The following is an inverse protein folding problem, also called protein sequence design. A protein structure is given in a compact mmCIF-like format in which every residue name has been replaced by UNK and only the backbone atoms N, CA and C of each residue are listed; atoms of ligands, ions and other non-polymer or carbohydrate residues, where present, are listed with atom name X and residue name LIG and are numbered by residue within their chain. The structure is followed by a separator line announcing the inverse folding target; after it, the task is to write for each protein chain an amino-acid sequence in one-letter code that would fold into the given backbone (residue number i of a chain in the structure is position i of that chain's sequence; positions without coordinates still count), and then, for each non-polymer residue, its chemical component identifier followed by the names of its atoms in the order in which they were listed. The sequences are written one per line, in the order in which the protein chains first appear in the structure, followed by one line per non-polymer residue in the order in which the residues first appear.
data_IF_719371311531
#
_entry.id   IF_719371311531
#
_cell.length_a   1.000
_cell.length_b   1.000
_cell.length_c   1.000
_cell.angle_alpha   90.00
_cell.angle_beta   90.00
_cell.angle_gamma   90.00
#
_symmetry.space_group_name_H-M   'P 1'
#
loop_
_entity.id
_entity.type
_entity.pdbx_description
1 polymer ?
#
# COMPACT_ATOMS: atom_id res chain seq x y z
N UNK A 1 -13.21 0.83 14.37
CA UNK A 1 -13.60 1.44 15.72
C UNK A 1 -12.96 2.11 16.51
N UNK A 2 -12.88 3.50 16.75
CA UNK A 2 -12.18 4.31 17.54
C UNK A 2 -12.87 4.14 19.30
N UNK A 3 -12.27 3.35 20.16
CA UNK A 3 -12.46 3.48 21.28
C UNK A 3 -11.88 5.09 22.09
N UNK A 4 -12.55 6.20 22.25
CA UNK A 4 -11.93 7.67 22.75
C UNK A 4 -11.16 7.59 24.20
N UNK A 5 -11.40 5.99 24.96
CA UNK A 5 -10.95 6.14 26.24
C UNK A 5 -9.26 4.97 26.24
N UNK A 6 -8.47 5.43 27.51
CA UNK A 6 -7.72 4.92 27.54
C UNK A 6 -8.36 3.58 28.68
N UNK A 7 -7.86 2.57 27.76
CA UNK A 7 -8.36 1.11 28.27
C UNK A 7 -7.48 0.20 28.54
N UNK A 8 -5.94 0.59 28.78
CA UNK A 8 -4.90 0.30 29.50
C UNK A 8 -3.80 0.72 29.63
N UNK A 9 -3.08 0.61 30.99
CA UNK A 9 -1.95 1.25 31.51
C UNK A 9 -0.86 0.32 31.26
N UNK A 10 0.31 0.68 30.98
CA UNK A 10 1.47 -0.59 31.56
C UNK A 10 2.12 0.55 31.97
N UNK A 11 2.49 0.04 33.17
CA UNK A 11 3.33 -0.01 33.94
C UNK A 11 4.81 -0.05 33.57
N UNK A 12 5.60 1.30 33.33
CA UNK A 12 7.09 0.59 33.09
C UNK A 12 7.42 0.91 34.73
N UNK A 13 7.63 -0.55 35.40
CA UNK A 13 8.04 -0.98 36.83
C UNK A 13 9.14 -0.17 37.41
N UNK A 14 9.23 0.16 38.32
CA UNK A 14 9.94 0.07 39.56
C UNK A 14 9.53 -1.45 39.99
N UNK A 15 10.25 -2.15 39.54
CA UNK A 15 9.99 -3.68 40.00
C UNK A 15 11.30 -4.02 40.91
N UNK A 16 11.01 -4.58 41.98
CA UNK A 16 11.91 -5.02 42.66
C UNK A 16 12.65 -6.26 42.11
N UNK A 17 14.07 -6.21 42.16
CA UNK A 17 14.51 -7.25 41.16
C UNK A 17 14.58 -8.77 41.65
N UNK A 18 13.08 -9.23 41.69
CA UNK A 18 12.62 -10.44 41.80
C UNK A 18 11.97 -11.41 40.62
N UNK A 19 11.47 -10.43 39.39
CA UNK A 19 11.15 -10.85 38.43
C UNK A 19 12.38 -11.36 37.34
N UNK A 20 12.35 -12.36 36.84
CA UNK A 20 12.88 -12.76 35.81
C UNK A 20 13.32 -11.87 34.56
N UNK A 21 13.76 -10.93 34.07
CA UNK A 21 13.57 -10.54 32.99
C UNK A 21 13.24 -11.27 31.81
N UNK A 22 12.21 -11.19 31.26
CA UNK A 22 11.20 -12.18 30.22
C UNK A 22 12.55 -11.84 28.71
N UNK A 23 12.99 -12.36 28.66
CA UNK A 23 14.25 -13.00 27.28
C UNK A 23 13.03 -11.92 25.93
N UNK A 24 14.02 -11.07 25.37
CA UNK A 24 13.22 -10.21 24.13
C UNK A 24 12.96 -11.28 23.38
N UNK A 25 13.22 -12.72 23.55
CA UNK A 25 12.72 -13.41 22.45
C UNK A 25 11.72 -13.84 23.20
N UNK A 26 11.06 -14.49 24.21
CA UNK A 26 10.20 -15.17 24.89
C UNK A 26 8.95 -13.99 24.62
N UNK A 27 9.05 -12.95 24.74
CA UNK A 27 8.32 -12.07 24.72
C UNK A 27 7.74 -11.89 22.93
N UNK A 28 8.43 -11.82 21.99
CA UNK A 28 8.02 -12.01 20.93
C UNK A 28 7.55 -13.29 20.69
N UNK A 29 7.70 -14.24 21.14
CA UNK A 29 7.17 -15.63 21.13
C UNK A 29 5.51 -15.67 21.22
N UNK A 30 5.43 -14.84 22.87
CA UNK A 30 4.12 -14.69 23.48
C UNK A 30 2.99 -13.66 23.08
N UNK A 31 3.78 -12.80 22.29
CA UNK A 31 2.84 -11.62 21.18
C UNK A 31 2.81 -12.44 20.22
N UNK A 32 3.37 -13.19 19.58
CA UNK A 32 2.94 -13.79 18.04
C UNK A 32 1.92 -14.76 18.40
N UNK A 33 1.60 -15.70 19.47
CA UNK A 33 0.59 -16.76 19.97
C UNK A 33 -0.39 -16.23 19.83
N UNK A 34 -0.68 -14.72 21.18
CA UNK A 34 -1.32 -13.56 21.27
C UNK A 34 -2.05 -13.11 19.76
N UNK A 35 -1.20 -13.41 18.88
CA UNK A 35 -1.99 -12.38 17.72
C UNK A 35 -2.84 -13.30 16.79
N UNK A 36 -1.83 -14.95 16.84
CA UNK A 36 -2.33 -16.03 16.09
C UNK A 36 -4.05 -16.38 16.77
N UNK A 37 -3.87 -16.08 18.24
CA UNK A 37 -5.28 -16.66 19.10
C UNK A 37 -6.45 -15.43 18.36
N UNK A 38 -6.04 -14.14 18.67
CA UNK A 38 -7.03 -13.01 18.06
C UNK A 38 -7.17 -13.02 16.70
N UNK A 39 -6.59 -13.67 15.93
CA UNK A 39 -6.81 -13.84 14.47
C UNK A 39 -7.77 -15.02 14.33
N UNK A 40 -7.25 -16.08 15.21
CA UNK A 40 -8.39 -17.13 14.52
C UNK A 40 -9.60 -17.31 15.34
N UNK A 41 -9.87 -16.41 16.82
CA UNK A 41 -11.50 -16.17 17.48
C UNK A 41 -11.68 -14.83 16.35
N UNK A 42 -11.34 -14.41 15.55
CA UNK A 42 -12.06 -13.17 14.37
C UNK A 42 -12.10 -13.93 12.69
N UNK A 43 -11.93 -15.47 13.15
CA UNK A 43 -12.17 -15.88 11.97
C UNK A 43 -11.31 -15.30 10.93
N UNK A 44 -9.87 -15.11 10.89
CA UNK A 44 -9.46 -14.42 9.56
C UNK A 44 -8.26 -15.63 9.65
N UNK A 45 -8.41 -16.60 8.07
CA UNK A 45 -7.37 -17.47 7.92
C UNK A 45 -5.98 -16.33 7.45
N UNK A 46 -4.43 -16.67 8.63
CA UNK A 46 -3.70 -16.16 8.39
C UNK A 46 -2.67 -16.48 8.59
N UNK A 47 -1.30 -15.96 8.52
CA UNK A 47 -0.09 -16.15 8.99
C UNK A 47 0.59 -15.19 9.62
N UNK A 48 1.03 -15.39 10.81
CA UNK A 48 1.86 -14.56 11.01
C UNK A 48 2.92 -14.66 11.27
N UNK A 49 3.99 -13.57 10.88
CA UNK A 49 5.00 -13.88 10.18
C UNK A 49 6.11 -12.94 11.16
N UNK A 50 7.39 -13.18 11.36
CA UNK A 50 8.48 -11.56 11.76
C UNK A 50 9.66 -11.82 11.36
N UNK A 51 9.28 -10.37 10.51
CA UNK A 51 10.58 -10.35 9.54
C UNK A 51 11.49 -10.19 10.81
N UNK A 52 11.40 -9.15 11.35
CA UNK A 52 12.53 -8.40 12.27
C UNK A 52 11.65 -8.42 13.75
N UNK A 53 12.48 -8.94 14.94
CA UNK A 53 12.46 -9.14 16.37
C UNK A 53 11.33 -8.17 16.51
N UNK A 54 10.12 -8.73 16.96
CA UNK A 54 9.13 -7.49 17.82
C UNK A 54 8.12 -7.13 16.83
N UNK A 55 8.36 -7.25 15.44
CA UNK A 55 7.83 -6.55 14.17
C UNK A 55 6.95 -7.99 13.30
N UNK A 56 5.53 -7.77 13.33
CA UNK A 56 4.85 -9.13 13.13
C UNK A 56 3.95 -8.41 11.73
N UNK A 57 3.93 -9.58 10.48
CA UNK A 57 3.35 -9.30 9.78
C UNK A 57 2.12 -10.53 9.35
N UNK A 58 0.78 -9.81 9.26
CA UNK A 58 -0.03 -11.17 8.50
C UNK A 58 -0.46 -10.79 7.76
N UNK A 59 0.06 -12.36 7.23
CA UNK A 59 -0.41 -12.90 5.70
C UNK A 59 -1.85 -13.53 5.84
N UNK A 60 -2.63 -13.19 4.95
CA UNK A 60 -3.91 -13.24 5.14
C UNK A 60 -3.99 -14.32 3.88
N UNK A 61 -4.56 -15.94 3.61
CA UNK A 61 -5.23 -15.95 2.63
C UNK A 61 -5.77 -15.42 1.76
N UNK A 62 -5.46 -15.92 0.37
CA UNK A 62 -6.52 -15.44 -0.81
C UNK A 62 -6.73 -16.95 -1.32
N UNK A 63 -8.30 -16.51 -1.41
CA UNK A 63 -9.20 -17.79 -1.98
C UNK A 63 -8.67 -17.64 -3.47
N UNK A 64 -8.30 -16.29 -4.27
CA UNK A 64 -8.41 -16.78 -5.47
C UNK A 64 -7.37 -14.76 -6.01
N UNK A 65 -7.53 -14.92 -7.35
CA UNK A 65 -6.15 -13.70 -7.17
C UNK A 65 -7.34 -13.07 -7.96
N UNK A 66 -8.01 -11.78 -7.53
CA UNK A 66 -8.78 -10.95 -8.87
C UNK A 66 -8.27 -9.98 -9.40
N UNK A 67 -8.71 -9.59 -10.56
CA UNK A 67 -7.92 -8.69 -11.15
C UNK A 67 -7.64 -7.17 -10.88
N UNK A 68 -6.87 -6.95 -10.66
CA UNK A 68 -6.59 -5.54 -10.59
C UNK A 68 -6.13 -4.79 -11.59
N UNK A 69 -6.92 -3.17 -11.76
CA UNK A 69 -6.43 -2.46 -12.30
C UNK A 69 -5.91 -1.30 -11.99
N UNK A 70 -4.69 -1.19 -12.64
CA UNK A 70 -4.14 -0.02 -12.25
C UNK A 70 -3.82 1.18 -13.19
N UNK A 71 -4.48 2.18 -12.10
CA UNK A 71 -4.79 3.74 -12.86
C UNK A 71 -3.89 5.00 -12.43
N UNK A 72 -3.27 4.85 -13.84
CA UNK A 72 -2.08 5.53 -13.21
C UNK A 72 -2.28 7.26 -14.52
N UNK A 73 -2.58 8.05 -13.66
CA UNK A 73 -3.00 9.68 -13.63
C UNK A 73 -1.11 10.00 -14.79
N UNK A 74 -1.22 10.83 -15.96
CA UNK A 74 -0.09 11.54 -16.11
C UNK A 74 -0.33 12.41 -17.19
N UNK A 75 0.24 13.71 -17.36
CA UNK A 75 0.61 14.92 -18.66
C UNK A 75 2.14 15.05 -18.96
N UNK A 76 2.71 14.54 -19.88
CA UNK A 76 3.85 15.08 -20.56
C UNK A 76 4.98 14.74 -19.08
N UNK A 77 5.09 13.90 -18.97
CA UNK A 77 6.04 12.98 -17.19
C UNK A 77 6.68 11.63 -17.64
N UNK A 78 6.74 11.78 -19.32
CA UNK A 78 7.04 10.45 -19.94
C UNK A 78 8.48 9.81 -18.86
N UNK A 79 9.21 10.13 -18.27
CA UNK A 79 10.59 9.73 -17.89
C UNK A 79 10.08 9.32 -16.27
N UNK A 80 9.00 10.03 -15.88
CA UNK A 80 8.88 9.16 -14.78
C UNK A 80 7.74 7.96 -14.77
N UNK A 81 6.60 8.25 -15.78
CA UNK A 81 5.66 7.23 -16.10
C UNK A 81 6.68 5.95 -16.71
N UNK A 82 8.04 5.93 -17.37
CA UNK A 82 8.43 4.86 -17.78
C UNK A 82 9.29 4.04 -16.55
N UNK A 83 9.83 5.11 -15.51
CA UNK A 83 10.45 4.27 -14.80
C UNK A 83 9.07 3.58 -13.66
N UNK A 84 7.83 4.10 -13.45
CA UNK A 84 6.67 3.23 -12.75
C UNK A 84 6.36 2.61 -13.06
N UNK A 85 6.34 2.41 -14.54
CA UNK A 85 5.83 1.01 -15.31
C UNK A 85 6.74 0.16 -15.15
N UNK A 86 8.08 0.32 -15.60
CA UNK A 86 9.47 -0.61 -15.59
C UNK A 86 8.71 -1.74 -14.04
N UNK A 87 9.23 -0.36 -13.32
CA UNK A 87 9.33 -0.66 -12.06
C UNK A 87 7.88 -2.07 -11.49
N UNK A 88 6.52 -1.78 -11.42
CA UNK A 88 5.86 -2.51 -11.56
C UNK A 88 6.00 -3.96 -12.31
N UNK A 89 5.94 -4.05 -13.99
CA UNK A 89 6.65 -5.10 -14.90
C UNK A 89 7.45 -6.00 -14.23
N UNK A 90 8.60 -5.20 -13.53
CA UNK A 90 9.86 -5.93 -13.35
C UNK A 90 9.43 -6.43 -11.87
N UNK A 91 9.07 -5.95 -10.95
CA UNK A 91 9.08 -6.25 -9.55
C UNK A 91 7.59 -6.85 -9.11
N UNK A 92 6.39 -6.48 -9.58
CA UNK A 92 5.23 -6.92 -9.62
C UNK A 92 5.16 -9.06 -9.91
N UNK A 93 5.14 -9.62 -8.71
CA UNK A 93 4.97 -11.16 -8.57
C UNK A 93 3.35 -11.72 -8.72
N UNK A 94 2.87 -10.70 -8.19
CA UNK A 94 1.21 -10.74 -8.64
C UNK A 94 0.28 -10.79 -9.35
N UNK A 95 -0.76 -11.55 -10.27
CA UNK A 95 -1.37 -11.57 -11.74
C UNK A 95 -2.97 -12.40 -10.99
N UNK A 96 -3.79 -11.82 -11.50
CA UNK A 96 -3.71 -10.86 -12.78
C UNK A 96 -3.93 -9.42 -12.80
N UNK A 97 -3.07 -8.63 -13.62
CA UNK A 97 -3.31 -7.08 -13.04
C UNK A 97 -3.51 -6.49 -14.61
N UNK A 98 -3.81 -5.30 -14.74
CA UNK A 98 -3.68 -4.75 -15.61
C UNK A 98 -3.23 -2.89 -15.58
N UNK A 99 -2.68 -2.40 -16.69
CA UNK A 99 -2.33 -0.88 -16.41
C UNK A 99 -3.28 -0.26 -17.42
N UNK A 100 -3.76 0.61 -16.47
CA UNK A 100 -4.70 1.95 -17.78
C UNK A 100 -3.86 3.63 -17.46
N UNK A 101 -2.88 3.92 -18.35
CA UNK A 101 -2.31 5.60 -18.59
C UNK A 101 -3.83 5.91 -18.66
N UNK A 102 -3.81 6.73 -17.81
CA UNK A 102 -5.11 7.95 -18.14
C UNK A 102 -4.29 9.37 -18.27
N UNK A 103 -4.01 9.63 -19.47
CA UNK A 103 -3.84 11.01 -20.07
C UNK A 103 -4.44 11.76 -20.38
N UNK A 104 -3.86 12.59 -19.56
CA UNK A 104 -4.85 14.41 -19.14
C UNK A 104 -4.18 15.35 -20.46
N UNK A 105 -4.38 14.92 -21.21
CA UNK A 105 -3.56 15.76 -22.90
C UNK A 105 -2.57 16.04 -22.64
N UNK A 106 -1.25 14.86 -23.05
CA UNK A 106 -0.13 15.02 -22.97
C UNK A 106 -0.04 15.63 -24.09
N UNK A 107 1.02 16.81 -24.56
CA UNK A 107 1.00 17.44 -26.19
C UNK A 107 2.50 17.08 -26.62
N UNK A 108 3.36 16.49 -25.71
CA UNK A 108 4.98 16.84 -25.81
C UNK A 108 5.08 15.54 -27.01
N UNK A 109 6.14 15.97 -27.80
CA UNK A 109 6.41 14.52 -28.81
C UNK A 109 7.10 13.37 -28.06
N UNK A 110 7.37 13.31 -26.85
CA UNK A 110 8.35 12.19 -26.33
C UNK A 110 6.95 11.50 -25.78
N UNK A 111 5.98 11.92 -25.31
CA UNK A 111 4.90 11.51 -24.72
C UNK A 111 4.40 10.61 -25.91
N UNK A 112 4.15 11.55 -27.34
CA UNK A 112 3.56 10.75 -28.43
C UNK A 112 4.25 9.34 -28.80
N UNK A 113 5.61 9.66 -28.91
CA UNK A 113 6.41 8.27 -29.52
C UNK A 113 6.35 7.21 -28.19
N UNK A 114 6.28 7.49 -26.62
CA UNK A 114 6.06 6.96 -25.65
C UNK A 114 4.52 6.07 -25.73
N UNK A 115 3.65 6.76 -26.17
CA UNK A 115 2.39 6.32 -26.07
C UNK A 115 2.22 5.24 -27.71
N UNK A 116 2.91 5.82 -28.28
CA UNK A 116 2.85 4.50 -29.46
C UNK A 116 3.23 3.11 -29.33
N UNK A 117 4.38 3.15 -28.43
CA UNK A 117 5.34 2.11 -27.53
C UNK A 117 4.39 1.55 -26.85
N UNK A 118 4.09 2.06 -26.09
CA UNK A 118 3.54 1.29 -24.38
C UNK A 118 1.95 1.03 -24.75
N UNK A 119 1.27 1.62 -25.76
CA UNK A 119 0.00 1.27 -25.93
C UNK A 119 -0.11 -0.15 -26.75
N UNK A 120 1.17 -0.85 -27.15
CA UNK A 120 0.87 -1.88 -27.91
C UNK A 120 0.55 -3.21 -26.65
N UNK A 121 0.72 -2.76 -25.24
CA UNK A 121 0.70 -3.42 -24.23
C UNK A 121 0.05 -3.46 -23.00
N UNK A 122 -0.17 -1.98 -23.18
CA UNK A 122 -1.33 -0.99 -21.91
C UNK A 122 -2.23 0.17 -22.69
N UNK A 123 -3.56 -0.16 -21.44
CA UNK A 123 -4.20 0.56 -21.99
C UNK A 123 -4.25 1.91 -21.97
N UNK A 124 -4.28 3.26 -22.60
CA UNK A 124 -4.00 4.61 -22.94
C UNK A 124 -5.53 5.35 -22.92
N UNK A 125 -6.52 5.30 -21.75
CA UNK A 125 -7.45 6.39 -21.62
C UNK A 125 -7.00 8.03 -22.17
N UNK A 126 -7.83 9.08 -22.53
CA UNK A 126 -7.89 10.01 -22.99
C UNK A 126 -8.98 10.32 -22.17
N UNK A 127 -7.90 11.57 -21.42
CA UNK A 127 -8.73 12.02 -20.34
C UNK A 127 -8.04 13.75 -20.28
N UNK A 128 -8.91 14.07 -21.81
CA UNK A 128 -7.97 16.00 -21.88
C UNK A 128 -9.31 16.74 -21.15
N UNK A 129 -8.70 17.93 -20.99
CA UNK A 129 -9.30 19.29 -20.02
C UNK A 129 -8.43 19.63 -19.20
N UNK A 130 -9.26 20.76 -18.12
CA UNK A 130 -8.39 20.98 -16.58
C UNK A 130 -8.05 19.88 -15.88
N UNK A 131 -6.85 20.17 -15.40
CA UNK A 131 -6.78 18.85 -14.28
C UNK A 131 -7.43 19.18 -13.50
N UNK A 132 -8.16 17.53 -13.01
CA UNK A 132 -8.70 16.99 -11.78
C UNK A 132 -8.53 15.80 -11.85
N UNK A 133 -7.82 15.23 -10.37
CA UNK A 133 -7.46 14.05 -10.45
C UNK A 133 -8.72 13.24 -10.19
N UNK A 134 -9.64 13.82 -9.33
CA UNK A 134 -10.54 12.95 -9.10
C UNK A 134 -11.63 12.40 -10.70
N UNK A 135 -11.83 13.17 -11.15
CA UNK A 135 -12.05 13.33 -12.71
C UNK A 135 -11.62 12.20 -13.51
N UNK A 136 -10.39 12.31 -13.85
CA UNK A 136 -9.58 11.06 -14.59
C UNK A 136 -9.71 9.97 -13.64
N UNK A 137 -9.07 10.30 -12.37
CA UNK A 137 -9.30 8.68 -11.54
C UNK A 137 -11.05 7.91 -12.28
N UNK A 138 -12.01 8.82 -11.51
CA UNK A 138 -13.57 8.22 -12.21
C UNK A 138 -13.53 7.93 -13.87
N UNK A 139 -13.14 8.64 -14.56
CA UNK A 139 -12.84 8.11 -16.00
C UNK A 139 -12.12 6.63 -16.14
N UNK A 140 -10.71 6.07 -15.56
CA UNK A 140 -9.99 5.58 -15.68
C UNK A 140 -10.92 4.08 -14.75
N UNK A 141 -11.54 4.58 -13.52
CA UNK A 141 -12.21 3.25 -12.89
C UNK A 141 -13.80 3.00 -13.92
N UNK A 142 -14.13 4.26 -14.43
CA UNK A 142 -15.25 3.27 -15.46
C UNK A 142 -14.56 2.20 -17.08
N UNK A 143 -13.27 2.47 -17.03
CA UNK A 143 -12.57 1.90 -18.35
C UNK A 143 -11.95 0.32 -17.54
N UNK A 144 -12.09 0.35 -16.42
CA UNK A 144 -11.40 -0.69 -15.76
C UNK A 144 -12.26 -1.78 -15.92
N UNK A 145 -11.25 -2.83 -16.05
CA UNK A 145 -11.73 -4.64 -16.07
C UNK A 145 -11.78 -4.85 -14.83
N UNK A 146 -11.08 -4.85 -13.93
CA UNK A 146 -10.30 -5.11 -12.51
C UNK A 146 -11.30 -4.95 -11.50
N UNK A 147 -11.81 -6.24 -10.80
CA UNK A 147 -12.29 -6.37 -9.54
C UNK A 147 -11.86 -5.24 -8.20
N UNK A 148 -10.55 -4.52 -8.35
CA UNK A 148 -10.12 -4.19 -7.54
C UNK A 148 -9.73 -2.76 -8.14
N UNK A 149 -9.66 -1.89 -7.88
CA UNK A 149 -9.00 -0.72 -8.37
C UNK A 149 -7.53 -0.20 -7.37
N UNK A 150 -6.49 0.00 -8.27
CA UNK A 150 -5.26 0.49 -7.39
C UNK A 150 -4.88 2.16 -8.14
N UNK A 151 -5.13 3.09 -7.22
CA UNK A 151 -4.65 4.74 -7.77
C UNK A 151 -3.27 4.60 -7.81
N UNK A 152 -2.37 4.66 -8.34
CA UNK A 152 -0.71 4.81 -8.08
C UNK A 152 -0.56 6.24 -9.01
N UNK A 153 -0.01 7.18 -8.63
CA UNK A 153 0.75 7.83 -9.22
C UNK A 153 2.12 8.03 -10.31
N UNK A 154 2.47 8.47 -11.39
CA UNK A 154 3.02 8.47 -12.35
C UNK A 154 4.66 8.99 -11.96
N UNK A 155 4.79 9.00 -10.40
CA UNK A 155 6.29 9.02 -9.72
C UNK A 155 6.36 8.26 -8.73
N UNK A 156 6.14 7.40 -8.70
CA UNK A 156 5.98 5.93 -7.68
C UNK A 156 6.66 4.81 -8.64
N UNK A 157 7.59 4.23 -7.50
CA UNK A 157 8.16 3.01 -7.96
C UNK A 157 8.35 2.11 -7.01
N UNK A 158 8.17 0.77 -7.54
CA UNK A 158 7.27 -0.58 -6.93
C UNK A 158 8.98 -0.68 -6.47
N UNK A 159 9.60 -1.32 -4.91
CA UNK A 159 10.23 -1.71 -4.56
C UNK A 159 10.46 -3.36 -3.64
N UNK A 160 9.47 -3.54 -3.53
CA UNK A 160 8.93 -5.09 -2.98
C UNK A 160 8.33 -5.64 -4.27
N UNK A 161 8.74 -7.14 -4.57
CA UNK A 161 8.00 -7.85 -5.60
C UNK A 161 6.58 -8.24 -4.81
N UNK A 162 6.29 -8.64 -3.64
CA UNK A 162 5.25 -9.14 -3.29
C UNK A 162 4.26 -7.72 -2.96
N UNK A 163 4.26 -6.79 -3.23
CA UNK A 163 3.70 -5.58 -2.94
C UNK A 163 2.14 -5.53 -2.81
N UNK A 164 1.95 -6.04 -4.30
CA UNK A 164 0.57 -5.89 -4.73
C UNK A 164 0.02 -7.26 -3.85
N UNK A 165 0.71 -8.22 -3.88
CA UNK A 165 -0.01 -9.10 -3.19
C UNK A 165 -0.52 -8.97 -1.71
N UNK A 166 0.32 -8.47 -0.99
CA UNK A 166 0.28 -7.78 0.40
C UNK A 166 -1.22 -6.92 0.53
N UNK A 167 -0.86 -6.32 -0.15
CA UNK A 167 -2.01 -5.10 -0.83
C UNK A 167 -3.63 -5.85 -0.62
N UNK A 168 -3.65 -6.95 -1.70
CA UNK A 168 -4.54 -7.90 -1.73
C UNK A 168 -4.92 -8.58 -1.00
N UNK A 169 -4.53 -9.21 0.31
CA UNK A 169 -4.23 -10.04 1.21
C UNK A 169 -5.01 -9.03 2.07
N UNK A 170 -5.04 -7.92 2.28
CA UNK A 170 -5.79 -6.87 3.01
C UNK A 170 -6.98 -6.46 2.77
N UNK A 171 -7.26 -5.89 0.96
CA UNK A 171 -8.35 -5.90 0.34
C UNK A 171 -9.31 -6.50 0.31
N UNK A 172 -8.88 -7.74 0.17
CA UNK A 172 -9.86 -9.21 -0.13
C UNK A 172 -10.68 -9.19 1.30
N UNK A 173 -10.25 -9.06 2.78
CA UNK A 173 -10.90 -9.29 4.11
C UNK A 173 -12.24 -8.61 3.75
N UNK A 174 -12.97 -9.24 4.49
CA UNK A 174 -14.28 -8.54 4.86
C UNK A 174 -14.64 -7.42 5.06
N UNK A 175 -15.53 -6.77 4.86
CA UNK A 175 -15.51 -4.99 5.73
C UNK A 175 -14.62 -4.30 5.53
N UNK A 176 -13.31 -4.41 4.51
CA UNK A 176 -12.53 -3.62 4.27
C UNK A 176 -12.03 -2.65 2.75
N UNK A 177 -12.53 -1.56 3.08
CA UNK A 177 -13.48 -0.57 1.78
C UNK A 177 -11.73 -0.11 0.95
N UNK A 178 -11.07 -0.06 1.31
CA UNK A 178 -9.78 0.42 1.11
C UNK A 178 -8.62 0.07 1.86
N UNK A 179 -7.36 0.30 1.05
CA UNK A 179 -6.12 -0.09 1.51
C UNK A 179 -5.00 0.44 1.07
N UNK A 180 -4.38 1.42 1.79
CA UNK A 180 -2.89 2.17 1.32
C UNK A 180 -1.48 1.23 1.98
N UNK A 181 -0.37 1.37 0.82
CA UNK A 181 0.86 1.12 0.84
C UNK A 181 1.47 2.25 1.87
N UNK A 182 2.51 1.61 2.25
CA UNK A 182 3.20 2.60 2.99
C UNK A 182 4.48 3.07 1.22
N UNK A 183 4.83 4.39 2.10
CA UNK A 183 5.56 5.06 1.15
C UNK A 183 6.79 5.46 1.47
N UNK A 184 8.14 5.48 0.69
CA UNK A 184 8.92 5.91 1.42
C UNK A 184 9.69 7.13 0.14
N UNK A 185 10.42 8.13 0.74
CA UNK A 185 11.30 8.78 0.04
C UNK A 185 12.22 8.45 -0.55
N UNK A 186 13.16 8.52 -1.52
CA UNK A 186 14.27 8.28 -2.11
C UNK A 186 15.17 8.23 -0.96
N UNK A 187 15.65 8.87 0.01
CA UNK A 187 16.39 8.33 1.08
C UNK A 187 15.89 7.56 1.94
N UNK A 188 15.06 6.65 1.99
CA UNK A 188 14.79 5.89 2.88
C UNK A 188 13.85 6.10 4.07
N UNK A 189 13.56 7.58 3.94
CA UNK A 189 12.24 7.48 4.92
C UNK A 189 10.58 7.80 4.78
N UNK A 190 10.33 7.11 5.40
CA UNK A 190 8.62 7.23 5.12
C UNK A 190 8.27 8.48 4.87
N UNK A 191 7.70 8.64 3.56
CA UNK A 191 6.22 9.50 3.26
C UNK A 191 4.79 9.46 3.51
N UNK A 192 4.48 8.16 3.32
CA UNK A 192 3.28 8.02 4.38
C UNK A 192 3.59 6.40 5.24
N UNK A 193 2.47 6.72 6.24
CA UNK A 193 3.06 5.72 6.70
C UNK A 193 1.48 5.27 7.34
N UNK A 194 0.69 5.76 6.60
CA UNK A 194 -1.09 6.07 7.46
C UNK A 194 -1.48 7.60 7.68
N UNK A 195 -2.72 7.83 7.87
CA UNK A 195 -3.33 9.40 8.18
C UNK A 195 -4.18 9.47 9.06
N UNK A 196 -3.88 10.23 10.49
CA UNK A 196 -4.34 9.78 11.65
C UNK A 196 -5.45 11.34 11.43
N UNK A 197 -6.64 11.10 11.81
CA UNK A 197 -7.89 12.49 11.08
C UNK A 197 -7.52 13.13 12.95
N UNK A 198 -8.26 14.35 12.51
CA UNK A 198 -7.65 15.68 13.80
C UNK A 198 -6.33 15.86 13.96
N UNK A 199 -5.20 15.45 13.33
CA UNK A 199 -4.25 15.99 13.39
C UNK A 199 -3.51 17.21 12.15
N UNK A 200 -3.27 18.84 12.94
CA UNK A 200 -3.34 19.96 11.76
C UNK A 200 -5.07 20.46 11.53
N UNK A 201 -5.88 20.11 12.16
CA UNK A 201 -7.14 20.66 12.10
C UNK A 201 -8.06 19.43 10.91
N UNK A 202 -7.89 18.89 10.14
CA UNK A 202 -8.08 17.80 9.02
C UNK A 202 -7.49 16.67 9.08
N UNK A 203 -6.90 16.42 9.04
CA UNK A 203 -5.84 15.00 8.58
C UNK A 203 -4.27 15.30 8.75
N UNK A 204 -3.03 14.59 9.11
CA UNK A 204 -1.93 14.25 8.90
C UNK A 204 -1.06 13.24 8.73
N UNK A 205 0.11 12.75 8.07
CA UNK A 205 0.75 11.67 7.65
C UNK A 205 1.53 11.21 9.39
N UNK A 206 0.97 9.75 9.42
CA UNK A 206 1.67 9.28 10.64
C UNK A 206 3.09 9.04 9.97
N UNK A 207 4.19 9.38 10.82
CA UNK A 207 5.57 8.60 10.87
C UNK A 207 6.54 9.64 9.81
N UNK A 208 5.42 10.59 9.28
CA UNK A 208 6.67 10.99 7.96
C UNK A 208 8.23 11.73 8.34
N UNK A 209 9.13 11.58 7.43
CA UNK A 209 10.59 11.91 7.68
C UNK A 209 10.87 11.11 9.04
N UNK A 210 10.16 9.96 9.37
CA UNK A 210 10.89 8.61 10.08
C UNK A 210 11.52 7.85 9.19
N UNK A 211 13.08 7.31 10.31
CA UNK A 211 13.76 6.24 9.08
C UNK A 211 12.83 4.86 9.32
N UNK A 212 13.03 4.38 7.84
CA UNK A 212 11.91 3.11 7.93
C UNK A 212 12.30 1.70 8.58
N UNK A 213 12.96 2.01 9.30
CA UNK A 213 13.56 0.99 10.51
C UNK A 213 13.73 1.11 12.04
N UNK A 214 13.31 2.50 12.16
CA UNK A 214 12.51 2.42 13.31
C UNK A 214 10.96 2.54 13.63
#
# INVERSE_FOLDING_TARGET
VHLPRVLYHSRRGSHPKTTPAVSPTQSASEEKLALERALHRRGIESKVEEPVPGRFHIRCRLDHQPLVSILIPTKDRVSLLSRCIASIEKCTTYAPYEILILDNGSVSEDAGKYFDEIGKKWRIVSCPGPFNFSAINNRGACEANGEYLLFLNDDTEVLTPEWLTIMMEQACRPGIGAVGAKLLYPNGRIQHGGVVLGVGGVAGHAFRHIPNHE
#
